data_IF_090465742749
#
_entry.id   IF_090465742749
#
_cell.length_a   1.000
_cell.length_b   1.000
_cell.length_c   1.000
_cell.angle_alpha   90.00
_cell.angle_beta   90.00
_cell.angle_gamma   90.00
#
_symmetry.space_group_name_H-M   'P 1'
#
loop_
_entity.id
_entity.type
_entity.pdbx_description
1 polymer ?
#
# COMPACT_ATOMS: atom_id res chain seq x y z
N UNK A 1 -12.79 -6.55 -15.48
CA UNK A 1 -11.43 -6.09 -14.80
C UNK A 1 -10.61 -5.07 -15.40
N UNK A 2 -10.96 -4.03 -14.97
CA UNK A 2 -10.19 -2.74 -15.22
C UNK A 2 -8.58 -2.73 -16.36
N UNK A 3 -8.03 -3.74 -15.48
CA UNK A 3 -6.27 -4.01 -16.35
C UNK A 3 -6.42 -4.95 -17.28
N UNK A 4 -8.15 -5.66 -17.73
CA UNK A 4 -7.93 -6.68 -18.82
C UNK A 4 -7.88 -6.57 -19.64
N UNK A 5 -8.43 -5.58 -19.99
CA UNK A 5 -8.66 -4.83 -21.51
C UNK A 5 -7.74 -3.62 -21.43
N UNK A 6 -6.37 -3.67 -22.17
CA UNK A 6 -5.53 -2.92 -22.30
C UNK A 6 -5.76 -1.41 -22.80
N UNK A 7 -7.03 -1.33 -23.49
CA UNK A 7 -7.42 -0.41 -24.12
C UNK A 7 -8.18 0.70 -23.38
N UNK A 8 -8.60 0.09 -22.21
CA UNK A 8 -8.45 0.72 -20.99
C UNK A 8 -7.77 2.15 -20.23
N UNK A 9 -6.61 1.64 -20.51
CA UNK A 9 -5.25 1.90 -19.90
C UNK A 9 -4.96 2.95 -20.84
N UNK A 10 -6.19 4.13 -20.66
CA UNK A 10 -5.66 5.24 -21.72
C UNK A 10 -4.66 6.33 -20.86
N UNK A 11 -3.83 6.79 -21.25
CA UNK A 11 -2.75 7.89 -21.05
C UNK A 11 -3.16 9.30 -20.91
N UNK A 12 -3.75 9.19 -22.22
CA UNK A 12 -3.98 11.09 -22.16
C UNK A 12 -5.26 11.45 -21.45
N UNK A 13 -6.05 10.51 -21.04
CA UNK A 13 -7.04 10.67 -20.10
C UNK A 13 -6.63 10.58 -19.20
N UNK A 14 -5.85 10.04 -18.55
CA UNK A 14 -5.23 9.96 -17.51
C UNK A 14 -4.23 11.31 -17.12
N UNK A 15 -3.42 11.61 -18.01
CA UNK A 15 -2.98 13.06 -17.86
C UNK A 15 -3.84 14.35 -17.72
N UNK A 16 -5.02 14.24 -18.89
CA UNK A 16 -5.78 15.23 -18.37
C UNK A 16 -7.10 15.68 -17.04
N UNK A 17 -6.54 14.25 -16.59
CA UNK A 17 -7.49 14.04 -15.16
C UNK A 17 -6.49 14.71 -14.31
N UNK A 18 -5.02 14.65 -14.48
CA UNK A 18 -4.28 14.87 -13.34
C UNK A 18 -4.15 16.37 -13.25
N UNK A 19 -4.18 17.10 -14.57
CA UNK A 19 -4.14 18.17 -15.42
C UNK A 19 -5.34 18.97 -14.37
N UNK A 20 -6.70 18.51 -14.68
CA UNK A 20 -7.73 19.04 -14.17
C UNK A 20 -8.00 19.24 -12.56
N UNK A 21 -7.39 18.20 -11.72
CA UNK A 21 -7.33 18.07 -10.36
C UNK A 21 -6.18 17.74 -9.69
N UNK A 22 -5.30 18.71 -9.68
CA UNK A 22 -4.21 18.82 -9.25
C UNK A 22 -3.74 18.53 -7.68
N UNK A 23 -5.10 19.33 -7.31
CA UNK A 23 -4.96 19.15 -5.33
C UNK A 23 -5.55 18.04 -4.90
N UNK A 24 -6.31 16.98 -6.24
CA UNK A 24 -6.90 15.61 -5.71
C UNK A 24 -6.20 14.83 -5.47
N UNK A 25 -5.91 14.67 -6.84
CA UNK A 25 -4.93 13.23 -7.73
C UNK A 25 -3.36 13.06 -6.75
N UNK A 26 -3.79 12.80 -5.91
CA UNK A 26 -2.16 12.35 -5.34
C UNK A 26 -1.72 11.21 -5.80
N UNK A 27 -2.16 10.51 -6.95
CA UNK A 27 -1.55 9.03 -7.70
C UNK A 27 -1.91 8.57 -8.18
N UNK A 28 -1.02 7.32 -8.60
CA UNK A 28 -1.57 6.20 -9.31
C UNK A 28 -2.18 5.61 -8.92
N UNK A 29 -2.95 4.64 -9.33
CA UNK A 29 -2.85 3.12 -9.04
C UNK A 29 -3.21 1.48 -9.94
N UNK A 30 -2.50 0.75 -9.53
CA UNK A 30 -2.40 -0.48 -10.66
C UNK A 30 -2.70 -1.67 -9.35
N UNK A 31 -3.58 -2.79 -10.19
CA UNK A 31 -4.15 -3.73 -9.61
C UNK A 31 -3.73 -5.17 -9.90
N UNK A 32 -2.38 -5.68 -9.56
CA UNK A 32 -1.62 -6.95 -10.34
C UNK A 32 -1.79 -7.85 -9.44
N UNK A 33 -3.22 -8.03 -9.97
CA UNK A 33 -3.50 -9.88 -9.43
C UNK A 33 -4.39 -10.38 -10.44
N UNK A 34 -4.35 -12.01 -10.88
CA UNK A 34 -4.93 -12.37 -12.04
C UNK A 34 -6.23 -12.20 -11.82
N UNK A 35 -6.93 -11.74 -10.75
CA UNK A 35 -8.38 -11.57 -10.87
C UNK A 35 -8.52 -10.09 -12.14
N UNK A 36 -7.56 -9.28 -11.92
CA UNK A 36 -7.84 -7.98 -12.37
C UNK A 36 -6.92 -8.40 -14.13
N UNK A 37 -6.11 -8.80 -14.23
CA UNK A 37 -5.11 -8.08 -15.28
C UNK A 37 -5.58 -9.23 -16.52
N UNK A 38 -6.32 -10.05 -16.09
CA UNK A 38 -6.42 -10.97 -17.39
C UNK A 38 -5.18 -11.87 -17.74
N UNK A 39 -5.46 -11.71 -19.07
CA UNK A 39 -4.31 -12.44 -19.84
C UNK A 39 -3.11 -11.90 -19.74
N UNK A 40 -2.89 -10.06 -19.96
CA UNK A 40 -1.83 -9.58 -20.16
C UNK A 40 -0.61 -8.88 -19.01
N UNK A 41 -0.21 -9.75 -18.10
CA UNK A 41 0.21 -10.40 -17.41
C UNK A 41 1.03 -9.37 -16.61
N UNK A 42 2.33 -8.36 -16.75
CA UNK A 42 3.09 -7.77 -16.53
C UNK A 42 2.82 -6.08 -17.13
N UNK A 43 2.08 -5.93 -18.47
CA UNK A 43 1.98 -5.22 -18.92
C UNK A 43 1.46 -3.83 -18.92
N UNK A 44 0.25 -4.38 -17.73
CA UNK A 44 -0.61 -3.25 -17.63
C UNK A 44 0.44 -2.49 -16.19
N UNK A 45 1.63 -2.73 -15.48
CA UNK A 45 2.58 -2.51 -14.78
C UNK A 45 3.34 -1.55 -15.82
N UNK A 46 3.62 -1.76 -16.50
CA UNK A 46 4.71 -1.61 -17.78
C UNK A 46 4.16 0.05 -18.26
N UNK A 47 2.82 0.09 -18.62
CA UNK A 47 1.60 1.10 -19.17
C UNK A 47 1.89 2.03 -17.95
N UNK A 48 1.44 2.01 -16.55
CA UNK A 48 1.81 2.69 -15.23
C UNK A 48 2.59 3.39 -15.30
N UNK A 49 3.61 3.01 -15.16
CA UNK A 49 5.47 3.01 -15.23
C UNK A 49 5.72 4.31 -15.98
N UNK A 50 4.69 4.13 -17.54
CA UNK A 50 4.81 5.20 -18.42
C UNK A 50 4.24 5.79 -18.11
N UNK A 51 2.73 6.03 -18.00
CA UNK A 51 2.12 7.30 -17.44
C UNK A 51 2.70 7.68 -16.16
N UNK A 52 3.08 7.05 -15.01
CA UNK A 52 3.40 7.81 -14.17
C UNK A 52 4.77 8.73 -14.47
N UNK A 53 5.53 8.52 -15.26
CA UNK A 53 6.76 9.41 -15.95
C UNK A 53 6.36 10.38 -16.64
N UNK A 54 5.39 10.49 -17.54
CA UNK A 54 4.74 11.49 -18.37
C UNK A 54 4.14 12.74 -17.42
N UNK A 55 3.91 11.78 -16.13
CA UNK A 55 3.01 13.05 -15.20
C UNK A 55 3.98 13.37 -13.61
N UNK A 56 5.15 13.16 -13.90
CA UNK A 56 6.01 14.42 -12.83
C UNK A 56 6.04 13.25 -11.44
N UNK A 57 6.30 12.18 -12.09
CA UNK A 57 6.72 11.19 -11.61
C UNK A 57 5.86 10.74 -10.10
N UNK A 58 4.41 10.97 -10.00
CA UNK A 58 3.43 10.67 -9.22
C UNK A 58 3.35 9.73 -8.45
N UNK A 59 3.44 9.39 -7.60
CA UNK A 59 3.22 8.30 -6.24
C UNK A 59 2.55 6.99 -7.25
N UNK A 60 2.73 6.24 -7.60
CA UNK A 60 2.16 4.57 -7.61
C UNK A 60 2.13 3.84 -6.89
N UNK A 61 0.33 3.38 -6.43
CA UNK A 61 0.77 2.43 -5.57
C UNK A 61 -0.02 0.95 -6.34
N UNK A 62 0.53 0.16 -6.28
CA UNK A 62 0.62 -1.21 -6.53
C UNK A 62 0.25 -2.18 -5.94
N UNK A 63 -1.12 -2.69 -5.79
CA UNK A 63 -1.68 -4.07 -5.32
C UNK A 63 -0.91 -5.03 -5.56
N UNK A 64 -1.11 -6.04 -5.05
CA UNK A 64 0.03 -7.28 -5.03
C UNK A 64 -1.55 -8.35 -4.34
N UNK A 65 -1.58 -9.47 -5.22
CA UNK A 65 -2.27 -10.67 -4.96
C UNK A 65 -2.11 -11.79 -5.38
N UNK A 66 -2.79 -12.62 -6.09
CA UNK A 66 -2.46 -13.77 -6.73
C UNK A 66 -1.95 -13.51 -8.03
N UNK A 67 -1.11 -14.80 -8.31
CA UNK A 67 -0.21 -14.85 -9.72
C UNK A 67 -1.49 -15.21 -10.59
N UNK A 68 -1.00 -14.69 -11.53
CA UNK A 68 -0.38 -13.82 -12.51
C UNK A 68 -0.62 -12.38 -11.98
N UNK A 69 0.51 -11.18 -11.68
CA UNK A 69 1.97 -11.71 -12.38
C UNK A 69 2.69 -11.72 -11.10
N UNK A 70 3.71 -12.38 -11.61
CA UNK A 70 4.78 -12.96 -10.45
C UNK A 70 5.39 -11.40 -9.67
N UNK A 71 4.82 -11.73 -8.14
CA UNK A 71 5.39 -10.22 -6.92
C UNK A 71 7.04 -9.89 -7.84
N UNK A 72 8.32 -10.85 -7.81
CA UNK A 72 9.34 -10.76 -8.17
C UNK A 72 9.46 -9.88 -9.85
N UNK A 73 8.77 -9.98 -10.71
CA UNK A 73 8.37 -8.93 -11.83
C UNK A 73 7.96 -7.73 -11.45
N UNK A 74 6.49 -7.80 -10.82
CA UNK A 74 6.55 -6.25 -10.23
C UNK A 74 7.40 -5.75 -9.46
N UNK A 75 8.23 -6.50 -8.38
CA UNK A 75 9.02 -5.81 -7.52
C UNK A 75 10.21 -5.30 -8.45
N UNK A 76 11.05 -5.49 -9.46
CA UNK A 76 12.06 -5.43 -10.11
C UNK A 76 11.54 -4.35 -10.71
N UNK A 77 10.18 -4.17 -11.49
CA UNK A 77 9.91 -2.50 -12.51
C UNK A 77 9.55 -1.41 -11.18
N UNK A 78 9.46 -1.73 -9.94
CA UNK A 78 9.30 -0.63 -8.81
C UNK A 78 10.45 0.38 -8.92
N UNK A 79 10.30 1.50 -9.07
CA UNK A 79 11.09 2.70 -8.44
C UNK A 79 11.00 3.36 -6.95
N UNK A 80 11.85 3.99 -6.68
CA UNK A 80 11.66 5.11 -5.59
C UNK A 80 10.56 5.81 -5.19
N UNK A 81 9.31 5.55 -4.44
CA UNK A 81 8.61 6.32 -3.71
C UNK A 81 7.10 5.28 -4.10
N UNK A 82 7.26 4.47 -5.11
CA UNK A 82 6.45 3.44 -5.55
C UNK A 82 6.10 2.79 -4.50
N UNK A 83 4.33 2.29 -4.22
CA UNK A 83 4.27 1.84 -2.65
C UNK A 83 3.56 0.16 -3.24
N UNK A 84 4.47 -0.72 -2.72
CA UNK A 84 3.34 -2.03 -2.50
C UNK A 84 2.32 -2.44 -1.59
N UNK A 85 1.10 -1.91 -1.82
CA UNK A 85 -0.26 -2.42 -0.71
C UNK A 85 -0.43 -3.86 -0.78
N UNK A 86 -0.90 -3.96 0.36
CA UNK A 86 -1.24 -5.58 1.29
C UNK A 86 0.01 -6.56 1.00
N UNK A 87 1.13 -5.58 1.32
CA UNK A 87 2.58 -6.25 1.83
C UNK A 87 2.33 -7.16 2.93
N UNK A 88 1.15 -7.31 3.76
CA UNK A 88 1.40 -8.45 4.77
C UNK A 88 0.00 -9.84 4.23
N UNK A 89 -0.30 -9.95 3.30
CA UNK A 89 -1.52 -10.82 2.38
C UNK A 89 -0.70 -11.97 2.37
N UNK A 90 -1.63 -13.02 2.92
CA UNK A 90 -1.65 -14.36 3.10
C UNK A 90 -1.41 -15.31 2.04
N UNK A 91 -1.66 -14.89 0.56
CA UNK A 91 -1.64 -15.48 -0.55
C UNK A 91 0.10 -16.53 -0.85
N UNK A 92 -0.18 -17.24 -1.99
CA UNK A 92 1.61 -17.78 -1.95
C UNK A 92 2.50 -16.63 -2.61
N UNK A 93 1.70 -15.79 -3.93
CA UNK A 93 2.35 -14.81 -4.32
C UNK A 93 2.51 -13.01 -3.04
N UNK A 94 3.23 -13.92 -1.87
CA UNK A 94 3.58 -12.28 -0.91
C UNK A 94 5.11 -12.08 -0.65
N UNK A 95 5.47 -11.17 0.39
CA UNK A 95 7.03 -11.04 0.25
C UNK A 95 7.76 -11.89 1.34
N UNK A 96 7.04 -12.82 1.71
CA UNK A 96 7.63 -14.04 2.04
C UNK A 96 8.07 -14.91 1.41
N UNK A 97 9.20 -15.67 1.79
CA UNK A 97 9.51 -17.00 0.34
C UNK A 97 8.85 -18.27 1.47
N UNK A 98 8.85 -19.27 0.48
CA UNK A 98 8.40 -20.46 1.51
C UNK A 98 9.09 -20.73 2.99
N UNK A 99 10.47 -20.60 2.93
CA UNK A 99 11.14 -20.33 4.02
C UNK A 99 10.82 -19.88 5.33
N UNK A 100 10.03 -18.38 5.23
CA UNK A 100 9.94 -17.24 5.75
C UNK A 100 10.89 -16.05 5.83
N UNK A 101 11.65 -16.22 4.54
CA UNK A 101 12.83 -14.77 4.78
C UNK A 101 12.33 -13.83 3.69
N UNK A 102 12.42 -12.54 3.59
CA UNK A 102 12.00 -11.50 2.96
C UNK A 102 12.53 -12.58 1.65
N UNK A 103 11.68 -12.21 0.24
CA UNK A 103 12.09 -12.53 -1.10
C UNK A 103 13.47 -11.15 -1.23
N UNK A 104 14.32 -11.99 -2.61
CA UNK A 104 15.18 -11.00 -2.82
C UNK A 104 14.70 -9.79 -3.61
N UNK A 105 14.02 -10.18 -4.49
CA UNK A 105 13.48 -9.02 -5.07
C UNK A 105 12.70 -7.96 -4.50
N UNK A 106 11.94 -8.05 -3.38
CA UNK A 106 11.31 -7.17 -2.46
C UNK A 106 12.52 -6.31 -1.76
N UNK A 107 13.69 -7.30 -1.12
CA UNK A 107 14.69 -6.98 -0.61
C UNK A 107 15.62 -5.45 -1.56
N UNK A 108 15.60 -5.94 -2.59
CA UNK A 108 16.14 -4.93 -4.01
C UNK A 108 15.54 -3.98 -3.87
N UNK A 109 13.99 -3.45 -3.81
CA UNK A 109 12.98 -2.76 -4.19
C UNK A 109 13.29 -2.48 -2.87
N UNK A 110 12.99 -2.67 -1.55
CA UNK A 110 13.23 -1.94 -0.47
C UNK A 110 14.55 -1.11 -0.54
N UNK A 111 15.66 -1.49 -1.14
CA UNK A 111 16.47 -0.77 -0.83
C UNK A 111 16.65 0.38 -2.01
N UNK A 112 16.07 0.43 -3.22
CA UNK A 112 15.60 1.63 -3.96
C UNK A 112 14.75 2.24 -3.31
N UNK A 113 14.11 2.25 -2.11
CA UNK A 113 13.20 3.17 -1.68
C UNK A 113 11.72 3.09 -2.06
N UNK A 114 11.26 1.54 -2.51
CA UNK A 114 10.18 1.60 -2.99
C UNK A 114 9.22 1.54 -1.13
N UNK A 115 8.20 1.74 -0.67
CA UNK A 115 7.79 1.76 0.29
C UNK A 115 6.61 0.08 0.22
N UNK A 116 6.53 0.31 1.73
CA UNK A 116 5.49 -0.69 1.90
C UNK A 116 4.05 -0.52 2.73
N UNK A 117 3.00 -1.08 2.05
CA UNK A 117 1.79 -0.28 2.36
C UNK A 117 0.90 -1.55 2.92
N UNK A 118 0.48 -1.79 4.52
CA UNK A 118 -0.32 -2.93 4.69
C UNK A 118 -1.90 -3.31 4.03
N UNK A 119 -2.58 -1.84 3.84
CA UNK A 119 -3.92 -2.17 2.70
C UNK A 119 -4.34 -3.41 3.40
N UNK A 120 -5.33 -3.16 4.38
CA UNK A 120 -5.57 -4.66 5.24
C UNK A 120 -6.87 -5.43 4.58
N UNK A 121 -7.48 -4.94 3.80
CA UNK A 121 -8.28 -5.35 3.09
C UNK A 121 -9.58 -6.55 3.75
N UNK A 122 -10.60 -7.07 2.71
CA UNK A 122 -10.68 -8.15 3.28
C UNK A 122 -10.01 -9.53 3.26
N UNK A 123 -9.07 -9.59 1.99
CA UNK A 123 -8.36 -10.69 2.15
C UNK A 123 -6.82 -10.28 1.25
N UNK A 124 -6.15 -9.58 2.75
CA UNK A 124 -4.97 -8.59 2.18
C UNK A 124 -3.99 -8.67 3.27
N UNK A 125 -4.47 -9.18 4.70
CA UNK A 125 -3.83 -9.40 5.61
C UNK A 125 -3.86 -10.67 6.23
N UNK A 126 -2.82 -11.22 6.89
CA UNK A 126 -2.22 -12.27 7.21
C UNK A 126 -1.42 -11.79 8.64
N UNK A 127 -2.06 -12.51 10.06
CA UNK A 127 -1.46 -12.20 11.20
C UNK A 127 -0.11 -12.81 11.30
N UNK A 128 0.14 -14.23 10.58
CA UNK A 128 1.23 -15.31 10.65
C UNK A 128 2.38 -14.23 10.16
N UNK A 129 2.27 -13.70 8.45
CA UNK A 129 2.80 -12.95 7.28
C UNK A 129 3.46 -11.79 8.38
N UNK A 130 2.48 -11.17 8.83
CA UNK A 130 3.02 -9.73 9.51
C UNK A 130 3.75 -9.86 11.10
N UNK A 131 3.58 -10.85 11.60
CA UNK A 131 4.16 -11.34 12.81
C UNK A 131 5.36 -12.16 12.19
N UNK A 132 5.81 -12.63 11.48
CA UNK A 132 6.73 -13.13 11.03
C UNK A 132 7.72 -11.99 10.46
N UNK A 133 7.20 -11.08 9.17
CA UNK A 133 7.77 -10.03 9.12
C UNK A 133 8.85 -8.95 9.88
N UNK A 134 8.01 -8.34 10.61
CA UNK A 134 8.00 -7.66 12.13
C UNK A 134 9.14 -8.19 12.55
N UNK A 135 8.90 -9.84 12.93
CA UNK A 135 9.86 -10.44 14.11
C UNK A 135 11.80 -10.19 13.22
N UNK A 136 11.57 -10.20 11.76
CA UNK A 136 12.64 -9.82 10.79
C UNK A 136 13.14 -8.23 10.55
N UNK A 137 12.24 -7.23 11.54
CA UNK A 137 12.36 -6.33 11.13
C UNK A 137 11.86 -5.21 9.97
N UNK A 138 11.28 -6.13 9.38
CA UNK A 138 10.03 -5.95 8.24
C UNK A 138 9.24 -5.25 8.57
N UNK A 139 8.96 -3.79 9.29
CA UNK A 139 8.12 -2.65 9.33
C UNK A 139 7.49 -2.49 8.04
N UNK A 140 5.87 -2.15 8.44
CA UNK A 140 5.28 -0.86 7.32
C UNK A 140 5.44 0.23 7.39
N UNK A 141 5.47 1.18 6.14
CA UNK A 141 6.12 2.15 5.82
C UNK A 141 4.70 2.90 6.38
N UNK A 142 3.67 2.57 6.03
CA UNK A 142 2.39 2.92 6.31
C UNK A 142 1.20 1.85 6.63
N UNK A 143 0.15 2.08 7.68
CA UNK A 143 -0.24 0.99 8.05
C UNK A 143 -2.04 1.86 7.13
N UNK A 144 -2.65 1.29 6.65
CA UNK A 144 -3.53 1.41 5.45
C UNK A 144 -5.15 0.29 5.94
N UNK A 145 -6.04 0.55 5.89
CA UNK A 145 -7.49 -0.38 6.25
C UNK A 145 -7.81 -1.19 4.50
N UNK A 146 -7.61 -0.37 3.51
CA UNK A 146 -8.28 -1.03 1.89
C UNK A 146 -9.88 -1.33 2.62
N UNK A 147 -10.44 -0.24 3.19
CA UNK A 147 -12.04 0.01 3.39
C UNK A 147 -12.78 0.14 2.79
N UNK A 148 -13.60 -0.70 2.74
CA UNK A 148 -15.01 -0.32 1.97
C UNK A 148 -16.48 -0.87 2.88
N UNK A 149 -17.33 -0.35 1.89
CA UNK A 149 -18.80 -0.78 2.69
C UNK A 149 -18.85 -1.85 4.21
N UNK A 150 -18.51 -2.70 3.11
CA UNK A 150 -18.58 -4.43 3.81
C UNK A 150 -17.89 -4.60 4.64
N UNK A 151 -16.80 -4.44 4.36
CA UNK A 151 -15.90 -4.90 5.17
C UNK A 151 -15.34 -3.99 6.90
N UNK A 152 -16.15 -2.35 6.47
CA UNK A 152 -16.30 -1.74 7.79
C UNK A 152 -17.18 -2.24 8.49
N UNK A 153 -18.84 -2.86 7.92
CA UNK A 153 -19.59 -3.19 8.25
C UNK A 153 -19.61 -4.40 9.03
N UNK A 154 -19.49 -5.51 8.16
CA UNK A 154 -18.90 -6.93 8.71
C UNK A 154 -17.46 -7.53 9.23
N UNK A 155 -16.56 -6.68 8.95
CA UNK A 155 -15.47 -6.72 9.24
C UNK A 155 -14.95 -7.39 8.27
N UNK A 156 -13.56 -8.07 8.57
CA UNK A 156 -12.42 -7.73 9.54
C UNK A 156 -11.95 -6.10 9.45
N UNK A 157 -12.21 -5.70 8.63
CA UNK A 157 -11.31 -4.23 8.73
C UNK A 157 -11.77 -3.02 10.06
N UNK A 158 -13.25 -2.76 9.79
CA UNK A 158 -14.24 -2.07 10.83
C UNK A 158 -13.64 -0.58 11.16
N UNK A 159 -12.47 -0.65 11.27
CA UNK A 159 -11.82 1.17 11.09
C UNK A 159 -10.42 0.95 11.18
N UNK A 160 -9.63 2.21 10.78
CA UNK A 160 -7.79 2.19 11.15
C UNK A 160 -7.57 2.13 12.46
N UNK A 161 -8.46 2.04 13.16
CA UNK A 161 -7.76 2.04 14.52
C UNK A 161 -7.95 0.98 15.14
N UNK A 162 -8.68 -0.12 14.81
CA UNK A 162 -8.90 -1.49 14.49
C UNK A 162 -7.62 -2.50 14.09
N UNK A 163 -7.41 -1.57 12.53
CA UNK A 163 -6.14 -2.27 11.83
C UNK A 163 -4.50 -1.82 12.58
N UNK A 164 -4.89 -0.44 13.23
CA UNK A 164 -3.73 0.18 14.30
C UNK A 164 -3.53 -0.96 15.25
N UNK A 165 -4.60 -1.40 15.98
CA UNK A 165 -4.51 -2.29 17.36
C UNK A 165 -3.94 -3.87 17.03
N UNK A 166 -4.21 -3.92 15.66
CA UNK A 166 -3.39 -5.38 15.36
C UNK A 166 -1.90 -5.26 15.57
N UNK A 167 -1.19 -4.06 14.95
CA UNK A 167 -0.23 -3.90 14.55
C UNK A 167 0.55 -3.56 16.04
N UNK A 168 -0.04 -2.97 17.15
CA UNK A 168 0.47 -2.88 18.34
C UNK A 168 0.25 -4.41 19.40
N UNK A 169 -0.80 -5.02 18.79
CA UNK A 169 -0.83 -6.47 19.18
C UNK A 169 0.48 -7.76 18.54
N UNK A 170 0.92 -7.06 17.56
CA UNK A 170 1.98 -8.13 16.93
C UNK A 170 3.15 -7.42 17.01
N UNK A 171 3.33 -6.34 18.11
CA UNK A 171 4.76 -5.99 18.87
C UNK A 171 5.04 -4.80 17.99
N UNK A 172 4.51 -3.90 17.42
CA UNK A 172 4.87 -2.34 17.07
C UNK A 172 4.89 -1.86 17.89
N UNK A 173 5.56 -0.68 18.09
CA UNK A 173 5.53 0.45 19.52
C UNK A 173 3.83 1.74 18.66
N UNK A 174 3.58 2.52 20.31
CA UNK A 174 2.54 3.22 19.62
C UNK A 174 3.74 4.57 18.69
N UNK A 175 4.57 4.72 18.96
CA UNK A 175 5.31 6.15 18.28
C UNK A 175 5.66 5.35 16.72
N UNK A 176 6.00 4.16 15.87
CA UNK A 176 5.84 3.70 14.86
C UNK A 176 4.58 3.17 14.37
N UNK A 177 3.54 3.13 14.89
CA UNK A 177 2.27 2.88 14.30
C UNK A 177 1.64 4.33 14.21
N UNK A 178 1.96 5.47 14.75
CA UNK A 178 0.88 6.41 14.78
C UNK A 178 2.45 6.85 13.87
N UNK A 179 3.54 6.97 13.34
CA UNK A 179 4.14 7.66 12.53
C UNK A 179 3.92 7.27 11.21
N UNK A 180 3.31 5.74 10.84
CA UNK A 180 2.72 4.96 9.59
C UNK A 180 1.40 5.33 9.43
N UNK A 181 0.55 5.94 10.31
CA UNK A 181 -0.83 6.45 9.77
C UNK A 181 -0.70 7.96 9.93
N UNK A 182 0.34 8.63 9.94
CA UNK A 182 0.70 10.29 10.12
C UNK A 182 1.75 10.60 8.83
N UNK A 183 2.75 11.11 9.62
CA UNK A 183 4.11 11.19 8.44
C UNK A 183 4.13 10.48 7.78
N UNK A 184 4.51 8.85 7.75
CA UNK A 184 4.93 8.05 6.42
C UNK A 184 4.02 8.24 5.49
N UNK A 185 3.07 8.26 6.23
CA UNK A 185 1.51 8.52 5.11
C UNK A 185 1.53 9.85 4.03
N UNK A 186 1.48 10.96 4.68
CA UNK A 186 2.01 11.94 4.72
C UNK A 186 3.17 12.17 3.30
N UNK A 187 4.26 11.77 3.45
CA UNK A 187 5.62 11.65 3.14
C UNK A 187 5.62 10.27 1.74
N UNK A 188 4.81 9.63 1.66
CA UNK A 188 4.56 8.25 0.92
C UNK A 188 4.17 8.85 -0.15
N UNK A 189 2.05 9.73 -0.17
CA UNK A 189 1.79 10.54 -0.90
C UNK A 189 2.02 12.14 -1.41
N UNK A 190 2.92 12.96 -0.79
CA UNK A 190 3.59 13.78 -1.40
C UNK A 190 2.59 14.94 -0.57
N UNK A 191 2.11 14.80 0.56
CA UNK A 191 1.30 15.90 1.64
C UNK A 191 1.66 16.81 1.89
N UNK A 192 2.81 18.13 1.39
CA UNK A 192 3.09 18.76 1.60
C UNK A 192 3.09 19.63 3.31
N UNK A 193 1.56 19.56 3.72
CA UNK A 193 1.31 20.36 5.21
C UNK A 193 0.85 19.88 5.74
N UNK A 194 0.68 18.07 5.57
CA UNK A 194 0.27 17.05 6.63
C UNK A 194 0.81 16.49 7.31
N UNK A 195 -0.02 15.84 8.68
CA UNK A 195 0.56 14.47 9.03
C UNK A 195 1.99 14.75 10.09
N UNK A 196 2.15 15.77 9.95
CA UNK A 196 2.69 16.98 11.25
C UNK A 196 2.01 17.67 12.32
N UNK A 197 2.67 17.85 13.32
CA UNK A 197 2.23 19.09 14.21
C UNK A 197 3.35 20.12 14.43
N UNK A 198 3.65 21.28 13.27
CA UNK A 198 4.82 21.84 13.13
C UNK A 198 3.66 23.50 12.24
N UNK A 199 4.29 24.60 12.49
CA UNK A 199 3.61 25.93 12.45
C UNK A 199 4.00 25.68 11.10
N UNK A 200 2.85 26.37 10.45
CA UNK A 200 2.27 26.42 8.50
C UNK A 200 2.04 25.16 8.07
N UNK A 201 1.13 24.08 9.11
CA UNK A 201 0.58 23.27 8.79
C UNK A 201 -0.64 23.32 8.87
N UNK A 202 -1.65 21.98 7.91
CA UNK A 202 -2.91 22.22 8.33
C UNK A 202 -3.45 21.60 9.75
N UNK A 203 -4.30 22.02 10.43
CA UNK A 203 -4.75 21.59 11.91
C UNK A 203 -5.62 20.41 11.68
N UNK A 204 -4.96 19.77 11.32
CA UNK A 204 -5.99 18.31 11.32
C UNK A 204 -5.20 17.51 12.08
N UNK A 205 -5.96 17.55 13.61
CA UNK A 205 -6.04 17.01 14.69
C UNK A 205 -6.37 15.82 14.80
N UNK A 206 -6.45 14.22 15.52
CA UNK A 206 -6.95 13.60 16.35
C UNK A 206 -6.56 12.91 17.65
N UNK A 207 -7.91 13.33 18.36
CA UNK A 207 -7.76 12.63 19.61
C UNK A 207 -7.84 11.25 19.91
N UNK A 208 -7.55 10.68 20.75
CA UNK A 208 -7.67 9.18 21.30
C UNK A 208 -7.19 8.87 22.66
N UNK A 209 -7.46 7.87 22.60
CA UNK A 209 -7.41 7.29 23.84
C UNK A 209 -6.70 5.32 23.82
N UNK A 210 -5.72 4.97 24.54
CA UNK A 210 -4.99 3.96 24.45
C UNK A 210 -5.66 3.05 25.46
N UNK A 211 -6.18 2.05 25.18
CA UNK A 211 -6.73 1.04 26.28
C UNK A 211 -6.14 -0.40 26.07
N UNK A 212 -5.59 -1.01 27.70
CA UNK A 212 -5.48 -2.30 27.61
C UNK A 212 -6.38 -3.42 27.82
N UNK A 213 -7.26 -3.85 26.75
CA UNK A 213 -8.42 -4.71 26.82
C UNK A 213 -8.63 -5.46 25.49
N UNK A 214 -9.15 -6.82 25.57
CA UNK A 214 -9.38 -7.27 24.42
C UNK A 214 -10.18 -6.41 23.51
N UNK A 215 -10.28 -6.13 22.19
CA UNK A 215 -10.83 -6.01 21.30
C UNK A 215 -11.35 -6.93 20.60
N UNK A 216 -12.93 -6.39 19.66
CA UNK A 216 -13.55 -7.61 18.87
C UNK A 216 -13.43 -7.22 17.46
#
# INVERSE_FOLDING_TARGET
NELANMANIDAAAVKQAVQRHPDFIVGLKARMSSSVVGENGITPLARAKAIQQENGDLPLMVHIGNNPPNLDEIADLLSRGDIITHCYNGKPNRILNPAGELRSSITRALQRGVRLDVGHGTASFSFEVARRAIALGILPHTISSDIYCRNRIDGPVRSLALVMSKFLAIGMTLPQVIACVTVSAAEGLRLSRKGRLEVGFDADLTLFRLEHRPTL
#
